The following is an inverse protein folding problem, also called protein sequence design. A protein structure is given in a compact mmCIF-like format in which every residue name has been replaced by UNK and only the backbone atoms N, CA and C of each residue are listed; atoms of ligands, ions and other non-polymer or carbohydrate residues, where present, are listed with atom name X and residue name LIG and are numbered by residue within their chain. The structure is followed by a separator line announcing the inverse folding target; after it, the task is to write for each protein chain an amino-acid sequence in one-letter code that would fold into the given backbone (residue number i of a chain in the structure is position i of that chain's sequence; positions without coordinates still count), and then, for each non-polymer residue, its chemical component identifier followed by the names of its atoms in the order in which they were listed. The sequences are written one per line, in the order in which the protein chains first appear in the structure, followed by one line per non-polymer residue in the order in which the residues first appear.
data_IF_013862646937
#
_entry.id   IF_013862646937
#
_cell.length_a   1.000
_cell.length_b   1.000
_cell.length_c   1.000
_cell.angle_alpha   90.00
_cell.angle_beta   90.00
_cell.angle_gamma   90.00
#
_symmetry.space_group_name_H-M   'P 1'
#
loop_
_entity.id
_entity.type
_entity.pdbx_description
1 polymer ?
#
# COMPACT_ATOMS: atom_id res chain seq x y z
N UNK A 1 -13.11 20.28 -2.13
CA UNK A 1 -12.41 19.43 -1.86
C UNK A 1 -13.15 18.58 -0.63
N UNK A 2 -13.81 19.33 -0.65
CA UNK A 2 -14.36 18.44 0.86
C UNK A 2 -15.20 17.45 0.37
N UNK A 3 -15.40 16.06 0.91
CA UNK A 3 -16.00 15.14 0.78
C UNK A 3 -15.75 13.76 0.08
N UNK A 4 -14.28 13.97 -0.30
CA UNK A 4 -13.90 12.52 -1.14
C UNK A 4 -14.52 11.31 -0.79
N UNK A 5 -14.70 11.33 1.04
CA UNK A 5 -15.48 9.69 1.31
C UNK A 5 -17.23 9.88 1.47
N UNK A 6 -17.87 10.94 1.10
CA UNK A 6 -19.00 11.17 0.95
C UNK A 6 -19.20 10.93 -0.90
N UNK A 7 -18.43 11.45 -1.92
CA UNK A 7 -18.46 11.34 -3.16
C UNK A 7 -18.23 9.80 -3.69
N UNK A 8 -17.30 8.60 -2.75
CA UNK A 8 -16.87 7.97 -3.49
C UNK A 8 -17.69 6.61 -2.58
N UNK A 9 -18.59 7.18 -1.79
CA UNK A 9 -19.10 6.19 -0.53
C UNK A 9 -18.45 5.48 0.13
N UNK A 10 -17.08 5.62 0.46
CA UNK A 10 -16.65 5.12 1.47
C UNK A 10 -16.56 5.63 2.69
N UNK A 11 -16.71 4.66 3.94
CA UNK A 11 -16.61 5.22 5.45
C UNK A 11 -15.28 5.59 6.10
N UNK A 12 -15.61 7.35 6.66
CA UNK A 12 -14.32 7.59 7.52
C UNK A 12 -14.57 6.85 8.74
N UNK A 13 -13.56 6.33 9.06
CA UNK A 13 -12.86 5.99 10.87
C UNK A 13 -11.69 6.56 11.14
N UNK A 14 -11.78 7.33 12.31
CA UNK A 14 -10.75 7.75 12.74
C UNK A 14 -9.50 6.91 13.29
N UNK A 15 -8.14 7.58 12.96
CA UNK A 15 -6.75 6.42 13.03
C UNK A 15 -6.67 6.58 14.55
N UNK A 16 -6.14 4.90 14.97
CA UNK A 16 -6.12 5.47 16.46
C UNK A 16 -4.29 5.36 16.73
N UNK A 17 -4.06 5.70 15.52
CA UNK A 17 -2.53 6.16 15.79
C UNK A 17 -1.80 7.65 14.88
N UNK A 18 -2.94 8.20 14.44
CA UNK A 18 -2.29 9.12 13.51
C UNK A 18 -4.02 9.96 13.64
N UNK A 19 -3.35 11.60 13.55
CA UNK A 19 -5.12 12.32 13.39
C UNK A 19 -5.34 12.28 12.02
N UNK A 20 -5.58 11.15 11.21
CA UNK A 20 -5.96 10.78 9.91
C UNK A 20 -7.40 10.11 9.65
N UNK A 21 -7.99 10.10 9.30
CA UNK A 21 -9.22 9.02 8.58
C UNK A 21 -9.09 7.77 8.10
N UNK A 22 -9.65 6.88 8.00
CA UNK A 22 -9.19 5.04 7.89
C UNK A 22 -10.22 5.39 6.77
N UNK A 23 -10.02 4.58 5.23
CA UNK A 23 -11.15 4.58 4.86
C UNK A 23 -11.59 3.06 4.97
N UNK A 24 -12.19 2.74 5.70
CA UNK A 24 -13.18 0.98 6.27
C UNK A 24 -13.07 0.21 5.18
N UNK A 25 -13.54 0.78 4.12
CA UNK A 25 -13.71 -0.47 3.26
C UNK A 25 -12.27 -0.84 2.42
N UNK A 26 -10.99 -0.61 2.36
CA UNK A 26 -9.69 -0.85 2.34
C UNK A 26 -9.53 -2.05 2.69
N UNK A 27 -8.94 -2.84 2.21
CA UNK A 27 -8.40 -3.85 2.62
C UNK A 27 -6.59 -3.92 3.65
N UNK A 28 -6.49 -3.01 2.97
CA UNK A 28 -4.96 -2.79 3.81
C UNK A 28 -4.55 -1.31 4.21
N UNK A 29 -4.44 -0.92 5.40
CA UNK A 29 -4.25 0.30 5.31
C UNK A 29 -2.82 0.68 6.14
N UNK A 30 -1.89 1.76 5.82
CA UNK A 30 -0.61 1.76 6.44
C UNK A 30 -0.57 3.23 6.87
N UNK A 31 -0.40 3.34 7.94
CA UNK A 31 -1.16 4.58 9.27
C UNK A 31 0.20 5.18 9.39
N UNK A 32 0.74 6.72 8.60
CA UNK A 32 1.67 6.93 8.72
C UNK A 32 1.66 8.49 9.14
N UNK A 33 3.36 8.81 10.10
CA UNK A 33 3.29 10.10 10.52
C UNK A 33 4.25 10.97 9.51
N UNK A 34 4.02 11.78 9.28
CA UNK A 34 4.97 12.79 7.92
C UNK A 34 5.97 13.15 8.82
N UNK A 35 6.82 12.92 8.48
CA UNK A 35 8.55 13.08 8.95
C UNK A 35 9.05 14.16 8.04
N UNK A 36 9.10 14.33 6.77
CA UNK A 36 9.81 15.73 5.79
C UNK A 36 8.19 15.87 4.98
N UNK A 37 8.08 17.20 4.70
CA UNK A 37 7.21 17.24 3.99
C UNK A 37 7.75 18.58 3.26
N UNK A 38 8.17 18.58 1.65
CA UNK A 38 9.32 19.52 0.78
C UNK A 38 8.41 19.41 -0.82
N UNK A 39 8.70 20.99 -1.13
CA UNK A 39 8.08 21.15 -2.06
C UNK A 39 9.46 21.56 -3.09
N UNK A 40 9.78 20.52 -3.90
CA UNK A 40 10.69 20.27 -5.18
C UNK A 40 10.40 21.05 -6.51
N UNK A 41 10.78 21.63 -7.15
CA UNK A 41 10.88 21.90 -8.62
C UNK A 41 10.10 20.64 -9.53
N UNK A 42 10.20 19.67 -9.19
CA UNK A 42 9.63 18.37 -9.69
C UNK A 42 7.98 18.00 -9.57
N UNK A 43 7.69 18.54 -8.00
CA UNK A 43 6.86 17.82 -7.13
C UNK A 43 7.22 18.04 -6.01
N UNK A 44 5.76 18.04 -4.72
CA UNK A 44 5.77 17.86 -3.96
C UNK A 44 6.11 16.04 -3.04
N UNK A 45 7.30 16.74 -2.44
CA UNK A 45 7.66 15.57 -1.80
C UNK A 45 7.28 15.29 -0.34
N UNK A 46 6.83 13.92 -0.16
CA UNK A 46 6.73 13.80 1.58
C UNK A 46 7.05 12.44 1.48
N UNK A 47 7.28 12.42 3.13
CA UNK A 47 8.01 10.98 3.64
C UNK A 47 7.56 10.79 4.66
N UNK A 48 6.69 9.32 4.55
CA UNK A 48 5.96 9.14 6.34
C UNK A 48 6.54 8.17 6.51
N UNK A 49 6.70 8.15 8.45
CA UNK A 49 6.89 7.19 8.81
C UNK A 49 5.92 5.82 9.24
N UNK A 50 6.33 4.94 9.03
CA UNK A 50 4.76 3.78 8.98
C UNK A 50 4.83 3.75 10.62
N UNK A 51 3.31 3.97 11.43
CA UNK A 51 3.78 3.78 12.35
C UNK A 51 2.29 2.56 12.67
N UNK A 52 1.81 2.03 11.95
CA UNK A 52 0.66 1.05 11.91
C UNK A 52 0.78 0.29 10.78
N UNK A 53 -0.07 -0.81 11.09
CA UNK A 53 -1.15 -1.53 9.59
C UNK A 53 -1.92 -2.19 10.21
N UNK A 54 -2.83 -2.12 9.19
CA UNK A 54 -4.44 -2.55 9.16
C UNK A 54 -4.66 -3.82 8.30
N UNK A 55 -4.82 -4.14 8.42
CA UNK A 55 -4.94 -5.37 7.17
C UNK A 55 -6.87 -6.38 7.43
N UNK A 56 -7.12 -6.29 6.75
CA UNK A 56 -8.69 -7.36 6.74
C UNK A 56 -7.88 -8.64 6.61
N UNK A 57 -8.53 -9.62 7.53
CA UNK A 57 -8.23 -11.06 7.15
C UNK A 57 -8.51 -11.70 5.86
N UNK A 58 -9.41 -11.05 5.34
CA UNK A 58 -9.76 -11.60 4.03
C UNK A 58 -8.11 -11.51 3.47
N UNK A 59 -7.47 -10.55 3.43
CA UNK A 59 -5.82 -10.35 2.62
C UNK A 59 -4.58 -10.91 3.22
N UNK A 60 -5.01 -11.73 4.57
CA UNK A 60 -4.09 -12.71 5.56
C UNK A 60 -3.75 -13.96 4.82
N UNK A 61 -2.74 -14.18 4.88
CA UNK A 61 -2.50 -15.79 4.53
C UNK A 61 -2.87 -16.87 6.53
N UNK A 62 -2.56 -18.06 6.17
CA UNK A 62 -2.49 -19.08 7.53
C UNK A 62 -1.93 -18.77 8.32
N UNK A 63 -0.75 -17.63 7.77
CA UNK A 63 0.20 -17.49 8.84
C UNK A 63 0.04 -15.81 9.60
N UNK A 64 -1.12 -15.56 9.34
CA UNK A 64 -1.71 -13.92 9.49
C UNK A 64 -0.95 -13.12 8.94
N UNK A 65 0.20 -13.04 7.79
CA UNK A 65 0.63 -12.43 7.15
C UNK A 65 0.07 -11.81 5.60
N UNK A 66 -0.05 -10.71 5.27
CA UNK A 66 -0.75 -9.95 3.95
C UNK A 66 0.13 -10.96 2.87
N UNK A 67 -0.76 -11.40 2.33
CA UNK A 67 -0.97 -12.25 0.93
C UNK A 67 -0.82 -11.11 -0.45
N UNK A 68 -0.23 -10.67 -0.98
CA UNK A 68 -0.32 -9.83 -2.06
C UNK A 68 -1.16 -10.34 -3.28
N UNK A 69 -1.79 -11.46 -3.52
CA UNK A 69 -2.72 -12.32 -4.23
C UNK A 69 -3.92 -11.94 -3.75
N UNK A 70 -4.20 -11.99 -2.77
CA UNK A 70 -5.29 -11.59 -2.16
C UNK A 70 -5.91 -10.12 -2.33
N UNK A 71 -4.87 -9.21 -2.89
CA UNK A 71 -5.25 -7.45 -2.54
C UNK A 71 -5.44 -7.45 -3.59
N UNK A 72 -6.07 -7.95 -4.74
CA UNK A 72 -6.47 -7.64 -6.01
C UNK A 72 -5.35 -6.04 -6.17
N UNK A 73 -4.46 -6.00 -5.93
CA UNK A 73 -3.63 -4.82 -6.15
C UNK A 73 -3.44 -5.11 -7.67
N UNK A 74 -2.79 -3.47 -8.13
CA UNK A 74 -2.38 -3.47 -9.34
C UNK A 74 -0.97 -2.03 -9.58
N UNK A 75 -0.57 -2.83 -10.49
CA UNK A 75 0.99 -1.92 -10.93
C UNK A 75 0.07 -0.83 -12.38
N UNK A 76 0.70 0.36 -11.82
CA UNK A 76 0.88 1.41 -13.17
C UNK A 76 1.61 1.37 -14.00
N UNK A 77 2.09 0.91 -15.25
CA UNK A 77 2.83 1.17 -16.79
C UNK A 77 2.61 2.59 -16.63
N UNK A 78 4.00 3.32 -16.85
CA UNK A 78 3.81 5.03 -17.45
C UNK A 78 4.30 4.66 -18.93
N UNK A 79 4.76 3.62 -19.21
CA UNK A 79 5.25 3.18 -20.85
C UNK A 79 3.84 2.86 -21.66
N UNK A 80 2.76 2.50 -21.14
CA UNK A 80 1.71 2.44 -22.06
C UNK A 80 0.56 3.05 -21.46
N UNK A 81 0.62 3.44 -20.14
CA UNK A 81 -0.63 4.45 -19.22
C UNK A 81 -1.46 3.14 -18.99
N UNK A 82 -1.01 2.00 -18.41
CA UNK A 82 -1.62 1.00 -18.26
C UNK A 82 -1.49 0.23 -17.04
N UNK A 83 -2.90 -0.49 -16.33
CA UNK A 83 -2.59 -0.65 -15.01
C UNK A 83 -2.39 -2.41 -15.14
N UNK A 84 -1.41 -2.81 -14.24
CA UNK A 84 -2.02 -4.74 -14.70
C UNK A 84 -1.96 -4.87 -13.48
N UNK A 85 -2.42 -6.43 -13.63
CA UNK A 85 -2.82 -7.09 -12.10
C UNK A 85 -1.38 -7.56 -11.46
N UNK A 86 -1.25 -7.94 -9.98
CA UNK A 86 -0.33 -8.40 -9.93
C UNK A 86 -0.94 -10.15 -9.47
N UNK A 87 -0.38 -11.56 -10.08
CA UNK A 87 -0.77 -12.49 -10.18
C UNK A 87 -0.13 -13.16 -9.27
N UNK A 88 0.26 -14.11 -9.36
CA UNK A 88 1.01 -15.25 -8.90
C UNK A 88 2.23 -15.25 -8.40
N UNK A 89 3.04 -15.78 -7.18
CA UNK A 89 4.52 -15.69 -6.94
C UNK A 89 5.03 -16.30 -8.01
N UNK A 90 6.17 -15.86 -8.17
CA UNK A 90 6.98 -16.17 -8.95
C UNK A 90 8.48 -16.22 -8.52
N UNK A 91 8.65 -16.16 -7.22
CA UNK A 91 10.13 -16.41 -6.71
C UNK A 91 10.08 -15.87 -5.32
N UNK A 92 11.17 -16.40 -4.56
CA UNK A 92 11.11 -15.99 -3.18
C UNK A 92 12.14 -14.62 -2.88
N UNK A 93 12.24 -14.01 -2.71
CA UNK A 93 13.24 -13.26 -2.32
C UNK A 93 14.69 -13.28 -1.42
N UNK A 94 16.05 -13.07 -1.59
CA UNK A 94 17.20 -13.65 -1.22
C UNK A 94 17.54 -14.86 -1.54
N UNK A 95 16.48 -15.30 -2.18
CA UNK A 95 16.53 -16.83 -2.10
C UNK A 95 16.55 -17.54 -3.91
N UNK A 96 15.64 -17.27 -4.61
CA UNK A 96 15.59 -17.12 -5.57
C UNK A 96 17.19 -16.91 -6.93
N UNK A 97 17.39 -15.47 -6.85
CA UNK A 97 18.50 -15.12 -6.74
C UNK A 97 19.79 -15.52 -6.54
N UNK A 98 20.15 -16.44 -5.43
CA UNK A 98 20.81 -16.79 -4.77
C UNK A 98 21.94 -17.49 -5.41
N UNK A 99 21.35 -18.06 -6.42
CA UNK A 99 22.33 -19.28 -7.22
C UNK A 99 23.32 -18.22 -8.31
N UNK A 100 22.41 -17.52 -8.69
CA UNK A 100 23.40 -16.11 -9.67
C UNK A 100 24.07 -14.68 -8.58
N UNK A 101 24.51 -14.93 -7.41
CA UNK A 101 24.75 -14.10 -7.17
C UNK A 101 26.89 -15.13 -6.36
N UNK A 102 26.65 -15.64 -6.75
CA UNK A 102 27.44 -17.04 -6.33
C UNK A 102 28.59 -17.18 -7.58
N UNK A 103 29.49 -16.48 -7.86
CA UNK A 103 30.38 -16.91 -9.31
C UNK A 103 31.70 -16.90 -9.02
#
# INVERSE_FOLDING_TARGET
MANKFERSGLTAVKSEKVDAPIAQEFPLTLECKVVEDKMEVYGHHVIGEIVGILADESVLDEKDKVDVTKLNAFVFDQFRNGYYAIEEKVGQAWHTGAPLMKK
#
